data_IF_994283427405
#
_entry.id   IF_994283427405
#
_cell.length_a   1.000
_cell.length_b   1.000
_cell.length_c   1.000
_cell.angle_alpha   90.00
_cell.angle_beta   90.00
_cell.angle_gamma   90.00
#
_symmetry.space_group_name_H-M   'P 1'
#
loop_
_entity.id
_entity.type
_entity.pdbx_description
1 polymer ?
#
# COMPACT_ATOMS: atom_id res chain seq x y z
N UNK A 1 9.12 -8.07 27.38
CA UNK A 1 8.79 -6.86 26.08
C UNK A 1 7.31 -6.92 26.42
N UNK A 2 7.33 -5.34 26.72
CA UNK A 2 5.42 -4.50 26.72
C UNK A 2 5.48 -4.48 25.56
N UNK A 3 4.30 -5.70 25.15
CA UNK A 3 3.39 -5.64 23.51
C UNK A 3 2.80 -4.46 23.25
N UNK A 4 1.91 -3.78 24.21
CA UNK A 4 1.01 -2.66 24.49
C UNK A 4 2.14 -1.49 23.86
N UNK A 5 3.10 -1.18 24.23
CA UNK A 5 4.17 -0.07 24.03
C UNK A 5 4.80 -0.24 22.66
N UNK A 6 4.64 -1.32 22.59
CA UNK A 6 5.61 -1.72 21.07
C UNK A 6 4.51 -1.34 19.96
N UNK A 7 2.84 -1.56 20.34
CA UNK A 7 1.89 -1.39 19.68
C UNK A 7 1.67 0.40 19.68
N UNK A 8 1.77 1.06 20.43
CA UNK A 8 1.79 2.69 20.54
C UNK A 8 2.56 2.90 19.34
N UNK A 9 3.73 2.45 19.92
CA UNK A 9 5.48 2.76 19.19
C UNK A 9 5.49 2.62 17.70
N UNK A 10 4.42 1.60 17.01
CA UNK A 10 3.94 1.22 15.65
C UNK A 10 3.56 2.31 15.46
N UNK A 11 2.13 2.47 16.12
CA UNK A 11 0.84 3.38 15.77
C UNK A 11 1.33 4.95 15.87
N UNK A 12 2.86 5.55 16.54
CA UNK A 12 3.31 6.92 16.41
C UNK A 12 4.25 6.79 14.90
N UNK A 13 4.83 5.59 14.54
CA UNK A 13 5.52 5.52 13.42
C UNK A 13 4.83 5.31 12.18
N UNK A 14 3.65 4.77 12.08
CA UNK A 14 2.47 4.46 11.03
C UNK A 14 2.51 6.31 10.64
N UNK A 15 2.11 7.20 11.81
CA UNK A 15 1.68 8.25 12.13
C UNK A 15 2.33 9.36 11.80
N UNK A 16 3.95 8.69 11.26
CA UNK A 16 5.13 9.57 11.22
C UNK A 16 5.84 9.57 9.83
N UNK A 17 5.02 8.40 8.95
CA UNK A 17 5.02 7.99 7.36
C UNK A 17 4.74 9.13 6.81
N UNK A 18 5.37 10.53 6.37
CA UNK A 18 4.37 11.50 5.99
C UNK A 18 3.93 11.44 4.49
N UNK A 19 4.97 10.58 3.30
CA UNK A 19 4.53 11.30 2.42
C UNK A 19 3.45 10.33 1.34
N UNK A 20 2.40 9.87 1.94
CA UNK A 20 1.58 9.10 1.02
C UNK A 20 -0.34 9.09 2.47
N UNK A 21 0.40 9.48 3.65
CA UNK A 21 -1.04 9.37 4.22
C UNK A 21 -1.69 10.94 3.77
N UNK A 22 -3.11 10.83 3.61
CA UNK A 22 -4.11 11.61 3.69
C UNK A 22 -4.17 12.45 4.79
N UNK A 23 -4.15 13.93 5.17
CA UNK A 23 -4.46 14.37 6.20
C UNK A 23 -5.39 15.16 6.12
N UNK A 24 -6.52 15.52 6.99
CA UNK A 24 -7.65 16.09 6.49
C UNK A 24 -7.78 17.34 7.69
N UNK A 25 -8.30 18.66 7.08
CA UNK A 25 -8.05 19.70 8.37
C UNK A 25 -8.87 20.73 7.38
N UNK A 26 -9.63 21.61 8.58
CA UNK A 26 -10.41 22.65 8.22
C UNK A 26 -9.79 23.80 8.14
N UNK A 27 -10.44 24.94 7.65
CA UNK A 27 -9.05 25.86 7.09
C UNK A 27 -9.71 26.93 7.22
N UNK A 28 -9.66 28.42 7.56
CA UNK A 28 -10.12 29.71 7.20
C UNK A 28 -9.62 30.45 6.50
N UNK A 29 -9.55 30.89 4.88
CA UNK A 29 -8.76 31.89 4.61
C UNK A 29 -8.40 33.10 4.65
N UNK A 30 -7.42 33.00 5.69
CA UNK A 30 -7.04 34.52 6.09
C UNK A 30 -5.66 35.31 5.93
N UNK A 31 -5.33 34.24 4.54
CA UNK A 31 -4.37 35.28 3.74
C UNK A 31 -4.87 36.30 2.94
N UNK A 32 -4.97 37.07 2.95
CA UNK A 32 -5.18 38.41 1.85
C UNK A 32 -4.61 38.12 0.38
N UNK A 33 -3.58 37.34 -0.49
CA UNK A 33 -2.99 37.18 -1.26
C UNK A 33 -4.00 36.36 -1.98
N UNK A 34 -4.80 35.60 -1.34
CA UNK A 34 -5.16 34.46 -1.68
C UNK A 34 -7.07 34.80 -1.79
N UNK A 35 -7.10 36.09 -1.78
CA UNK A 35 -8.48 37.03 -2.13
C UNK A 35 -8.72 37.21 -3.41
N UNK A 36 -9.38 36.65 -4.47
CA UNK A 36 -9.55 37.11 -5.73
C UNK A 36 -9.22 36.02 -6.66
N UNK A 37 -8.70 35.48 -5.99
CA UNK A 37 -7.74 33.98 -6.56
C UNK A 37 -8.37 32.45 -6.95
N UNK A 38 -8.57 31.83 -8.15
CA UNK A 38 -8.81 30.74 -8.31
C UNK A 38 -8.03 30.10 -7.32
N UNK A 39 -8.80 28.59 -6.92
CA UNK A 39 -8.38 27.28 -6.64
C UNK A 39 -7.35 27.12 -7.63
N UNK A 40 -6.94 27.43 -8.79
CA UNK A 40 -6.46 26.45 -9.60
C UNK A 40 -4.85 27.71 -9.43
N UNK A 41 -5.15 29.35 -9.42
CA UNK A 41 -4.15 30.00 -9.16
C UNK A 41 -3.56 29.50 -8.00
N UNK A 42 -4.28 29.79 -7.19
CA UNK A 42 -4.01 29.08 -5.26
C UNK A 42 -2.83 28.19 -5.50
N UNK A 43 -3.36 27.19 -6.38
CA UNK A 43 -2.49 25.36 -6.30
C UNK A 43 -1.02 25.74 -6.56
N UNK A 44 -1.12 26.74 -8.31
CA UNK A 44 -0.09 26.93 -9.41
C UNK A 44 1.10 27.89 -8.15
N UNK A 45 0.27 28.90 -7.78
CA UNK A 45 1.84 29.65 -6.75
C UNK A 45 1.76 29.33 -5.17
N UNK A 46 0.99 28.01 -4.70
CA UNK A 46 1.69 27.45 -3.68
C UNK A 46 2.58 25.76 -4.05
N UNK A 47 2.50 25.81 -5.16
CA UNK A 47 3.59 24.70 -6.05
C UNK A 47 3.26 23.23 -5.04
N UNK A 48 2.09 22.97 -4.19
CA UNK A 48 1.82 21.85 -3.50
C UNK A 48 0.59 21.04 -3.93
N UNK A 49 0.65 19.79 -4.08
CA UNK A 49 -0.91 19.31 -4.37
C UNK A 49 -2.16 19.43 -2.73
N UNK A 50 -2.83 20.08 -3.15
CA UNK A 50 -3.78 19.35 -1.93
C UNK A 50 -5.44 19.27 -2.85
N UNK A 51 -6.36 18.65 -2.13
CA UNK A 51 -8.04 18.59 -2.61
C UNK A 51 -8.85 19.29 -1.53
N UNK A 52 -8.88 20.16 -2.15
CA UNK A 52 -10.51 21.18 -1.46
C UNK A 52 -11.72 20.08 -1.97
N UNK A 53 -11.86 19.56 -0.70
CA UNK A 53 -12.92 19.06 -0.64
C UNK A 53 -14.32 19.48 -1.02
N UNK A 54 -14.52 20.38 0.31
CA UNK A 54 -16.02 21.61 0.18
C UNK A 54 -14.96 22.41 0.96
N UNK A 55 -16.14 23.97 0.16
CA UNK A 55 -16.07 25.52 0.93
C UNK A 55 -17.45 25.71 1.20
N UNK A 56 -17.17 26.29 2.23
CA UNK A 56 -18.35 27.10 3.12
C UNK A 56 -18.09 28.49 2.58
N UNK A 57 -19.01 29.26 1.37
CA UNK A 57 -18.80 30.40 1.27
C UNK A 57 -20.40 31.34 1.38
N UNK A 58 -20.54 32.58 2.69
CA UNK A 58 -21.86 32.85 2.57
C UNK A 58 -22.43 31.65 3.26
N UNK A 59 -22.51 31.19 4.15
CA UNK A 59 -23.33 30.33 4.58
C UNK A 59 -23.89 28.96 3.60
N UNK A 60 -23.32 28.94 2.42
CA UNK A 60 -23.56 27.88 1.31
C UNK A 60 -22.52 27.16 1.22
N UNK A 61 -22.72 25.81 1.41
CA UNK A 61 -21.47 24.73 0.91
C UNK A 61 -21.75 24.25 -0.09
N UNK A 62 -20.34 24.32 -1.23
CA UNK A 62 -20.35 23.80 -2.61
C UNK A 62 -19.00 23.06 -2.69
N UNK A 63 -19.07 22.25 -3.52
CA UNK A 63 -18.15 21.22 -4.05
C UNK A 63 -17.00 22.59 -5.02
N UNK A 64 -15.96 22.72 -4.70
CA UNK A 64 -14.69 23.62 -5.15
C UNK A 64 -14.14 23.09 -6.70
N UNK A 65 -14.61 23.75 -7.67
CA UNK A 65 -13.76 23.33 -8.73
C UNK A 65 -12.58 24.47 -9.25
N UNK A 66 -11.66 24.02 -10.50
CA UNK A 66 -10.62 24.95 -10.88
C UNK A 66 -10.84 26.60 -10.84
N UNK A 67 -12.30 27.15 -11.25
CA UNK A 67 -12.20 28.45 -11.48
C UNK A 67 -13.10 29.48 -10.08
N UNK A 68 -12.86 28.50 -8.67
CA UNK A 68 -13.91 28.57 -7.78
C UNK A 68 -12.73 29.71 -7.14
N UNK A 69 -13.51 31.06 -6.68
CA UNK A 69 -12.24 31.84 -6.17
C UNK A 69 -12.81 31.88 -5.11
N UNK A 70 -11.71 32.20 -4.02
CA UNK A 70 -11.62 32.66 -2.82
C UNK A 70 -11.74 34.10 -2.07
N UNK A 71 -12.60 33.87 -0.82
CA UNK A 71 -12.66 35.16 -0.08
C UNK A 71 -12.37 34.83 1.12
N UNK A 72 -11.54 35.93 2.15
CA UNK A 72 -11.41 36.21 3.58
C UNK A 72 -12.62 35.78 3.88
N UNK A 73 -12.29 34.64 4.77
CA UNK A 73 -13.05 34.19 5.72
C UNK A 73 -13.99 32.74 4.94
N UNK A 74 -13.52 32.51 4.27
CA UNK A 74 -14.20 31.27 3.43
C UNK A 74 -13.64 29.77 4.18
N UNK A 75 -14.44 28.77 4.47
CA UNK A 75 -14.08 28.14 5.16
C UNK A 75 -14.04 26.93 4.60
N UNK A 76 -12.73 25.87 4.28
CA UNK A 76 -12.59 25.19 3.60
C UNK A 76 -11.91 23.43 4.49
N UNK A 77 -12.50 22.61 3.74
CA UNK A 77 -12.43 21.54 4.10
C UNK A 77 -11.45 20.78 3.18
N UNK A 78 -9.67 20.64 3.55
CA UNK A 78 -8.63 20.44 2.89
C UNK A 78 -7.79 19.43 2.84
N UNK A 79 -7.82 18.23 1.97
CA UNK A 79 -7.22 16.81 2.62
C UNK A 79 -5.70 17.09 1.38
N UNK A 80 -4.80 16.76 2.06
CA UNK A 80 -3.44 17.06 1.25
C UNK A 80 -2.86 15.53 2.22
N UNK A 81 -1.11 15.80 1.28
CA UNK A 81 -0.33 14.88 2.08
C UNK A 81 0.34 15.54 3.43
N UNK A 82 0.33 15.07 4.36
CA UNK A 82 1.10 14.59 5.69
C UNK A 82 2.10 15.89 5.80
N UNK A 83 2.74 15.72 5.09
CA UNK A 83 4.21 16.40 4.99
C UNK A 83 4.15 17.88 4.36
N UNK A 84 2.61 18.12 3.31
CA UNK A 84 2.49 19.35 2.64
C UNK A 84 1.59 20.43 4.19
N UNK A 85 1.01 19.61 4.68
CA UNK A 85 -0.15 20.18 5.73
C UNK A 85 0.04 21.38 6.51
N UNK A 86 1.49 21.50 7.09
CA UNK A 86 2.09 22.81 8.04
C UNK A 86 2.04 23.85 6.81
N UNK A 87 2.70 23.45 5.54
CA UNK A 87 3.57 24.84 4.51
C UNK A 87 1.46 25.08 4.16
N UNK A 88 0.80 24.46 3.95
CA UNK A 88 -0.79 24.60 3.74
C UNK A 88 -1.58 25.45 4.55
N UNK A 89 -1.38 25.43 5.62
CA UNK A 89 -1.91 25.51 7.01
C UNK A 89 -1.06 27.44 6.56
N UNK A 90 -0.27 27.52 7.10
CA UNK A 90 0.95 28.61 7.13
C UNK A 90 0.25 29.55 5.48
N UNK A 91 0.02 28.92 4.54
CA UNK A 91 -0.31 30.03 3.33
C UNK A 91 -1.64 30.21 3.56
N UNK A 92 -2.72 29.36 4.10
CA UNK A 92 -4.14 29.70 3.50
C UNK A 92 -4.44 30.51 5.01
N UNK A 93 -4.07 29.87 6.15
CA UNK A 93 -4.88 30.69 7.50
C UNK A 93 -4.71 29.25 8.55
N UNK A 94 -5.84 29.52 9.75
CA UNK A 94 -5.37 29.09 10.57
C UNK A 94 -6.19 27.28 10.38
N UNK A 95 -6.39 26.52 11.52
CA UNK A 95 -7.13 25.45 11.69
C UNK A 95 -8.60 25.85 12.60
N UNK A 96 -9.53 25.49 11.96
CA UNK A 96 -10.74 25.78 12.73
C UNK A 96 -11.69 24.73 13.19
N UNK A 97 -12.66 24.46 13.88
CA UNK A 97 -13.46 23.63 14.19
C UNK A 97 -14.87 23.54 12.86
N UNK A 98 -15.42 22.99 12.09
CA UNK A 98 -16.31 22.84 11.82
C UNK A 98 -16.95 21.90 11.64
N UNK A 99 -18.36 21.83 11.97
CA UNK A 99 -19.42 20.44 12.12
C UNK A 99 -20.27 20.42 10.33
N UNK A 100 -19.58 19.73 9.36
CA UNK A 100 -19.93 19.61 8.03
C UNK A 100 -20.71 18.80 7.97
N UNK A 101 -21.48 18.02 9.11
CA UNK A 101 -22.87 17.33 9.15
C UNK A 101 -23.91 17.99 9.45
N UNK A 102 -23.56 18.88 10.51
CA UNK A 102 -24.77 20.06 10.67
C UNK A 102 -25.01 21.24 9.50
N UNK A 103 -24.43 21.02 8.62
CA UNK A 103 -24.67 22.10 7.05
C UNK A 103 -26.08 21.11 6.44
N UNK A 104 -27.11 21.80 6.38
CA UNK A 104 -28.02 21.16 5.32
C UNK A 104 -27.65 21.33 4.18
N UNK A 105 -26.94 20.43 3.62
CA UNK A 105 -26.07 19.87 2.22
C UNK A 105 -26.40 18.66 1.62
N UNK A 106 -27.13 18.34 0.31
CA UNK A 106 -27.14 17.17 -0.36
C UNK A 106 -25.63 16.59 -0.68
N UNK A 107 -24.69 16.86 0.14
CA UNK A 107 -23.70 16.41 -0.15
C UNK A 107 -23.51 15.20 0.25
N UNK A 108 -23.32 14.06 -0.47
CA UNK A 108 -22.34 12.63 0.01
C UNK A 108 -20.83 12.42 -0.25
N UNK A 109 -20.73 11.50 0.81
CA UNK A 109 -19.41 11.02 0.98
C UNK A 109 -19.51 9.15 0.86
N UNK A 110 -18.67 9.14 -0.57
CA UNK A 110 -18.92 7.46 -0.93
C UNK A 110 -17.65 6.51 -0.95
N UNK A 111 -17.74 5.67 -0.67
CA UNK A 111 -16.40 4.77 -1.58
C UNK A 111 -16.71 4.29 -2.39
N UNK A 112 -16.28 4.05 -3.42
CA UNK A 112 -16.67 3.42 -5.20
C UNK A 112 -15.51 2.44 -5.02
N UNK A 113 -15.51 0.99 -5.93
CA UNK A 113 -14.58 0.60 -6.13
C UNK A 113 -14.66 0.32 -7.55
N UNK A 114 -13.09 0.57 -7.91
CA UNK A 114 -12.75 0.71 -9.42
C UNK A 114 -12.63 -1.25 -9.82
N UNK A 115 -13.99 -1.16 -10.98
CA UNK A 115 -13.71 -2.34 -11.17
C UNK A 115 -13.79 -1.93 -13.06
N UNK A 116 -13.75 -1.25 -13.44
CA UNK A 116 -13.78 -0.73 -15.50
C UNK A 116 -12.26 -1.38 -15.17
N UNK A 117 -11.77 -2.37 -16.54
CA UNK A 117 -10.29 -2.33 -16.59
C UNK A 117 -9.92 -0.92 -17.36
N UNK A 118 -10.80 -0.01 -17.97
CA UNK A 118 -10.49 1.04 -18.53
C UNK A 118 -9.86 1.97 -17.58
N UNK A 119 -9.96 1.98 -16.83
CA UNK A 119 -9.51 2.91 -15.73
C UNK A 119 -8.01 2.71 -14.98
N UNK A 120 -7.76 1.18 -15.47
CA UNK A 120 -6.32 0.80 -14.66
C UNK A 120 -5.11 1.59 -15.99
N UNK A 121 -4.32 2.05 -14.90
CA UNK A 121 -3.45 2.66 -15.07
C UNK A 121 -3.09 3.87 -15.55
N UNK A 122 -4.78 4.81 -15.11
CA UNK A 122 -4.89 6.19 -16.16
C UNK A 122 -4.68 7.30 -14.58
N UNK A 123 -3.85 8.15 -15.09
CA UNK A 123 -3.93 9.11 -14.06
C UNK A 123 -5.28 9.94 -13.58
N UNK A 124 -5.54 9.90 -11.85
CA UNK A 124 -6.48 10.50 -11.66
C UNK A 124 -7.20 11.88 -12.32
N UNK A 125 -5.92 12.66 -12.45
CA UNK A 125 -5.89 14.09 -13.38
C UNK A 125 -6.79 13.77 -14.61
N UNK A 126 -6.32 12.74 -15.54
CA UNK A 126 -7.33 12.70 -16.74
C UNK A 126 -8.60 12.61 -16.65
N UNK A 127 -9.75 12.29 -15.28
CA UNK A 127 -10.77 12.31 -15.78
C UNK A 127 -11.34 13.64 -14.88
N UNK A 128 -10.84 14.25 -14.57
CA UNK A 128 -11.04 15.82 -14.27
C UNK A 128 -12.79 16.06 -13.47
N UNK A 129 -12.28 15.12 -12.89
CA UNK A 129 -13.95 14.61 -11.40
C UNK A 129 -14.62 15.64 -11.33
N UNK A 130 -13.98 16.75 -10.50
CA UNK A 130 -14.51 18.19 -10.49
C UNK A 130 -15.59 19.22 -11.23
N UNK A 131 -14.70 19.27 -12.62
CA UNK A 131 -14.86 19.90 -13.42
C UNK A 131 -15.84 19.55 -14.36
N UNK A 132 -16.02 17.98 -14.40
CA UNK A 132 -16.91 17.32 -15.16
C UNK A 132 -18.15 16.63 -14.91
N UNK A 133 -17.82 16.17 -13.45
CA UNK A 133 -19.13 15.60 -12.85
C UNK A 133 -19.71 15.88 -11.40
N UNK A 134 -18.65 17.72 -10.72
CA UNK A 134 -18.64 17.77 -9.92
C UNK A 134 -18.91 17.47 -8.83
N UNK A 135 -17.61 16.54 -8.44
CA UNK A 135 -17.40 15.87 -7.19
C UNK A 135 -15.97 15.99 -6.72
N UNK A 136 -15.19 15.73 -6.35
CA UNK A 136 -14.07 15.41 -5.92
C UNK A 136 -13.41 14.20 -5.04
N UNK A 137 -12.21 13.70 -5.39
CA UNK A 137 -11.64 12.64 -5.23
C UNK A 137 -10.91 13.21 -3.99
N UNK A 138 -11.15 12.83 -2.58
CA UNK A 138 -9.99 12.70 -1.50
C UNK A 138 -8.99 12.03 -1.22
N UNK A 139 -9.56 10.40 -1.25
CA UNK A 139 -8.49 9.22 -0.87
C UNK A 139 -8.65 8.34 -2.15
N UNK A 140 -7.81 7.47 -2.00
CA UNK A 140 -7.94 6.24 -3.18
C UNK A 140 -7.13 5.29 -1.58
N UNK A 141 -8.14 4.23 -1.27
CA UNK A 141 -7.93 3.10 -0.48
C UNK A 141 -6.80 2.08 -1.13
N UNK A 142 -6.18 1.42 -1.39
CA UNK A 142 -5.24 0.49 -2.01
C UNK A 142 -4.37 -0.52 -1.41
N UNK A 143 -5.14 -1.72 -1.35
CA UNK A 143 -4.54 -2.67 -0.15
C UNK A 143 -4.69 -2.76 1.48
N UNK A 144 -5.90 -1.80 1.75
CA UNK A 144 -5.65 -1.14 3.28
C UNK A 144 -5.35 -0.32 3.65
N UNK A 145 -4.26 0.40 2.55
CA UNK A 145 -3.49 1.46 2.79
C UNK A 145 -4.27 3.03 2.29
N UNK A 146 -4.78 3.92 3.08
CA UNK A 146 -5.29 5.28 2.43
C UNK A 146 -4.25 6.34 1.73
N UNK A 147 -4.20 6.59 0.56
CA UNK A 147 -3.22 7.23 0.02
C UNK A 147 -4.08 8.60 -0.41
N UNK A 148 -3.41 10.15 -0.36
CA UNK A 148 -3.95 10.75 -0.81
C UNK A 148 -3.84 10.52 -2.56
N UNK A 149 -5.20 11.48 -2.64
CA UNK A 149 -5.73 11.61 -3.92
C UNK A 149 -4.77 12.34 -5.05
N UNK A 150 -3.46 12.47 -5.33
CA UNK A 150 -2.72 13.08 -5.96
C UNK A 150 -3.57 13.30 -7.33
N UNK A 151 -2.84 14.72 -8.19
CA UNK A 151 -3.35 14.47 -9.88
C UNK A 151 -2.24 13.16 -10.64
N UNK A 152 -1.21 12.89 -10.67
CA UNK A 152 -0.59 11.57 -10.42
C UNK A 152 -0.70 10.14 -10.26
N UNK A 153 -1.62 10.62 -9.24
CA UNK A 153 -2.13 9.09 -9.08
C UNK A 153 -2.69 7.97 -9.55
N UNK A 154 -2.02 7.21 -10.17
CA UNK A 154 -2.19 6.15 -10.93
C UNK A 154 -3.16 5.29 -10.62
N UNK A 155 -4.71 5.09 -11.02
CA UNK A 155 -5.29 4.18 -10.47
C UNK A 155 -5.54 3.01 -10.96
N UNK A 156 -5.92 2.09 -10.16
CA UNK A 156 -5.59 0.68 -10.64
C UNK A 156 -7.13 -0.49 -10.04
N UNK A 157 -7.69 -1.50 -11.01
CA UNK A 157 -8.72 -2.13 -10.45
C UNK A 157 -8.26 -2.25 -9.24
N UNK A 158 -9.31 -2.16 -8.37
CA UNK A 158 -9.77 -2.69 -6.82
C UNK A 158 -9.57 -1.82 -5.49
N UNK A 159 -8.95 -0.88 -6.85
CA UNK A 159 -8.69 0.65 -5.73
C UNK A 159 -10.33 1.19 -5.23
N UNK A 160 -10.02 1.56 -4.09
CA UNK A 160 -11.44 2.09 -3.43
C UNK A 160 -11.37 3.44 -2.90
N UNK A 161 -11.96 4.41 -3.80
CA UNK A 161 -11.90 5.56 -3.98
C UNK A 161 -12.94 6.71 -3.64
N UNK A 162 -12.29 7.17 -2.30
CA UNK A 162 -13.45 8.17 -1.30
C UNK A 162 -13.85 9.44 -2.36
N UNK A 163 -14.83 9.20 -2.89
CA UNK A 163 -15.71 10.54 -3.86
C UNK A 163 -16.70 11.29 -2.94
N UNK A 164 -16.71 12.56 -2.93
CA UNK A 164 -17.29 13.54 -2.04
C UNK A 164 -18.30 14.43 -3.02
N UNK A 165 -19.38 14.52 -3.00
CA UNK A 165 -20.44 15.71 -3.93
C UNK A 165 -21.88 15.00 -4.16
N UNK A 166 -22.80 15.71 -4.83
CA UNK A 166 -23.68 15.71 -4.64
C UNK A 166 -24.53 13.93 -5.21
N UNK A 167 -25.47 13.45 -4.39
CA UNK A 167 -25.51 11.62 -4.61
C UNK A 167 -25.70 11.69 -6.11
N UNK A 168 -26.51 12.67 -6.81
CA UNK A 168 -26.59 12.19 -8.66
C UNK A 168 -24.98 11.90 -9.02
N UNK A 169 -24.53 13.18 -8.87
CA UNK A 169 -23.20 12.94 -9.43
C UNK A 169 -21.95 12.07 -8.84
N UNK A 170 -22.16 11.62 -7.67
CA UNK A 170 -21.46 10.24 -6.92
C UNK A 170 -22.12 9.17 -7.84
N UNK A 171 -23.23 8.94 -8.05
CA UNK A 171 -23.83 8.00 -8.90
C UNK A 171 -23.20 7.52 -10.47
N UNK A 172 -23.08 9.10 -11.15
CA UNK A 172 -22.70 8.61 -11.74
C UNK A 172 -21.20 8.35 -11.94
N UNK A 173 -20.46 8.77 -11.46
CA UNK A 173 -18.95 8.52 -11.24
C UNK A 173 -18.90 7.24 -10.85
N UNK A 174 -19.32 6.58 -9.74
CA UNK A 174 -20.17 5.38 -9.33
C UNK A 174 -20.30 4.46 -10.76
N UNK A 175 -20.63 4.32 -11.33
CA UNK A 175 -21.14 4.25 -12.58
C UNK A 175 -20.15 3.80 -13.95
N UNK A 176 -18.89 4.93 -13.73
CA UNK A 176 -18.26 5.44 -14.79
C UNK A 176 -17.18 4.44 -14.18
N UNK A 177 -16.87 4.12 -13.16
CA UNK A 177 -15.64 3.46 -12.21
C UNK A 177 -16.23 2.00 -12.23
N UNK A 178 -17.21 1.90 -12.34
CA UNK A 178 -18.06 0.08 -12.04
C UNK A 178 -18.42 -0.46 -11.01
N UNK A 179 -18.01 0.05 -10.13
CA UNK A 179 -18.47 -0.15 -8.47
C UNK A 179 -18.78 -1.28 -8.17
N UNK A 180 -19.20 -2.29 -8.85
CA UNK A 180 -19.44 -3.94 -8.68
C UNK A 180 -18.49 -4.92 -8.14
N UNK A 181 -19.01 -5.02 -6.92
CA UNK A 181 -17.98 -6.03 -6.49
C UNK A 181 -18.40 -7.70 -7.43
N UNK A 182 -19.21 -8.11 -8.12
CA UNK A 182 -19.54 -9.46 -8.72
C UNK A 182 -18.51 -9.35 -10.28
N UNK A 183 -17.98 -8.08 -10.21
CA UNK A 183 -16.86 -8.48 -11.40
C UNK A 183 -15.43 -8.48 -10.98
N UNK A 184 -15.10 -8.08 -9.56
CA UNK A 184 -13.96 -8.60 -9.14
C UNK A 184 -13.91 -10.17 -8.38
N UNK A 185 -15.07 -10.93 -8.51
CA UNK A 185 -15.11 -12.00 -8.09
C UNK A 185 -14.86 -13.11 -9.09
N UNK A 186 -14.60 -12.92 -10.08
CA UNK A 186 -13.42 -13.24 -10.89
C UNK A 186 -12.05 -13.32 -11.12
N UNK A 187 -10.85 -13.99 -10.37
CA UNK A 187 -9.36 -13.37 -10.07
C UNK A 187 -9.42 -13.65 -11.85
N UNK A 188 -8.26 -12.96 -12.10
CA UNK A 188 -7.78 -13.19 -13.33
C UNK A 188 -6.55 -14.04 -13.44
N UNK A 189 -6.64 -15.33 -13.15
CA UNK A 189 -6.06 -16.48 -13.34
C UNK A 189 -4.72 -16.36 -14.06
N UNK A 190 -5.46 -16.26 -15.73
CA UNK A 190 -4.13 -15.75 -16.59
C UNK A 190 -2.80 -14.94 -16.58
N UNK A 191 -3.17 -13.84 -15.47
CA UNK A 191 -2.33 -13.23 -15.18
C UNK A 191 -1.16 -13.85 -14.19
N UNK A 192 -1.89 -14.41 -13.05
CA UNK A 192 -0.56 -15.17 -12.47
C UNK A 192 -0.06 -16.34 -12.65
N UNK A 193 -0.50 -17.06 -13.64
CA UNK A 193 0.00 -18.05 -14.80
C UNK A 193 1.04 -18.04 -15.05
N UNK A 194 1.15 -16.61 -16.20
CA UNK A 194 2.14 -15.77 -16.81
C UNK A 194 2.75 -15.46 -16.02
N UNK A 195 2.42 -14.62 -14.57
CA UNK A 195 3.87 -14.25 -13.68
C UNK A 195 4.69 -15.57 -13.36
N UNK A 196 3.78 -16.07 -12.77
CA UNK A 196 4.96 -17.74 -12.70
C UNK A 196 5.53 -18.60 -13.56
N UNK A 197 4.86 -18.45 -14.97
CA UNK A 197 5.35 -19.49 -15.98
C UNK A 197 7.40 -18.36 -16.38
N UNK A 198 6.89 -16.89 -16.69
CA UNK A 198 7.86 -16.17 -16.45
C UNK A 198 8.83 -16.04 -15.50
N UNK A 199 8.59 -15.92 -14.07
CA UNK A 199 9.30 -16.33 -13.13
C UNK A 199 10.11 -17.57 -13.52
N UNK A 200 9.56 -18.29 -13.16
CA UNK A 200 10.26 -19.57 -13.37
C UNK A 200 11.51 -20.24 -14.49
N UNK A 201 10.93 -19.21 -15.87
CA UNK A 201 11.54 -19.22 -17.33
C UNK A 201 12.98 -18.23 -16.91
N UNK A 202 12.55 -16.88 -16.72
CA UNK A 202 14.17 -16.22 -16.02
C UNK A 202 14.82 -16.31 -15.15
N UNK A 203 14.22 -17.40 -13.93
CA UNK A 203 14.92 -17.48 -12.63
C UNK A 203 15.72 -18.63 -13.14
N UNK A 204 15.50 -19.90 -13.85
CA UNK A 204 16.45 -20.56 -14.39
C UNK A 204 17.13 -20.23 -15.31
N UNK A 205 17.47 -19.25 -16.06
CA UNK A 205 18.65 -18.56 -17.21
C UNK A 205 19.50 -18.48 -16.36
N UNK A 206 20.72 -19.26 -16.91
CA UNK A 206 21.88 -19.09 -16.61
C UNK A 206 22.90 -17.80 -16.60
N UNK A 207 23.28 -17.06 -16.04
CA UNK A 207 23.89 -15.59 -15.94
C UNK A 207 25.06 -15.64 -15.66
N UNK A 208 25.93 -15.81 -16.70
CA UNK A 208 27.38 -15.81 -16.69
C UNK A 208 28.10 -13.70 -16.18
N UNK A 209 28.80 -14.25 -15.05
CA UNK A 209 29.41 -12.46 -14.61
C UNK A 209 30.87 -12.97 -15.08
N UNK A 210 31.55 -11.80 -15.58
CA UNK A 210 33.15 -11.95 -15.81
C UNK A 210 33.77 -12.33 -14.02
N UNK A 211 34.99 -13.55 -13.97
CA UNK A 211 35.18 -13.33 -12.64
C UNK A 211 34.53 -14.29 -11.45
N UNK A 212 33.41 -15.04 -12.17
CA UNK A 212 33.11 -16.13 -11.37
C UNK A 212 32.90 -17.35 -12.35
N UNK A 213 33.47 -18.34 -11.52
CA UNK A 213 33.40 -19.78 -12.68
C UNK A 213 32.59 -20.57 -13.08
N UNK A 214 30.87 -20.49 -12.36
CA UNK A 214 30.19 -20.98 -12.46
C UNK A 214 29.13 -20.40 -12.40
N UNK A 215 28.04 -20.50 -13.30
CA UNK A 215 26.72 -19.44 -14.02
C UNK A 215 25.67 -19.00 -12.48
N UNK A 216 25.82 -18.03 -12.50
CA UNK A 216 24.85 -17.87 -11.34
C UNK A 216 23.37 -18.26 -11.64
N UNK A 217 22.35 -18.24 -10.85
CA UNK A 217 20.65 -18.86 -11.69
C UNK A 217 19.99 -17.42 -10.58
N UNK A 218 18.97 -16.70 -10.84
CA UNK A 218 18.12 -16.23 -9.78
C UNK A 218 17.36 -16.79 -8.92
N UNK A 219 17.26 -18.50 -9.52
CA UNK A 219 16.60 -19.71 -8.85
C UNK A 219 14.72 -19.67 -9.04
N UNK A 220 14.55 -20.48 -8.58
CA UNK A 220 12.69 -20.77 -8.59
C UNK A 220 11.94 -20.16 -7.42
N UNK A 221 12.91 -19.40 -6.75
CA UNK A 221 11.94 -18.09 -5.90
C UNK A 221 12.44 -16.88 -6.15
N UNK A 222 13.81 -16.41 -6.66
CA UNK A 222 14.04 -15.13 -6.90
C UNK A 222 13.50 -14.98 -8.02
N UNK A 223 13.76 -15.55 -8.86
CA UNK A 223 12.69 -15.16 -11.01
C UNK A 223 11.63 -14.78 -10.63
N UNK A 224 10.65 -15.91 -10.18
CA UNK A 224 8.93 -15.22 -9.70
C UNK A 224 8.91 -13.80 -8.60
N UNK A 225 9.67 -14.14 -7.80
CA UNK A 225 9.75 -12.60 -7.25
C UNK A 225 10.01 -11.41 -7.83
N UNK A 226 10.95 -11.41 -9.08
CA UNK A 226 11.63 -10.16 -9.18
C UNK A 226 9.76 -10.17 -10.48
N UNK A 227 9.79 -11.06 -11.37
CA UNK A 227 8.85 -10.90 -12.36
C UNK A 227 7.24 -10.47 -11.52
N UNK A 228 7.09 -10.73 -10.32
CA UNK A 228 5.95 -10.36 -9.92
C UNK A 228 6.14 -8.67 -9.43
N UNK A 229 7.07 -8.09 -8.98
CA UNK A 229 7.45 -6.75 -8.77
C UNK A 229 7.15 -6.10 -10.15
N UNK A 230 7.93 -6.55 -10.93
CA UNK A 230 7.67 -5.72 -12.04
C UNK A 230 6.34 -5.68 -12.91
N UNK A 231 5.49 -7.12 -13.03
CA UNK A 231 4.43 -7.32 -13.44
C UNK A 231 3.49 -6.23 -12.55
N UNK A 232 3.54 -6.19 -11.12
CA UNK A 232 2.75 -5.22 -10.53
C UNK A 232 3.13 -3.98 -10.84
N UNK A 233 4.53 -3.36 -11.07
CA UNK A 233 4.58 -2.22 -11.18
C UNK A 233 4.50 -1.72 -12.95
N UNK A 234 4.71 -2.54 -13.81
CA UNK A 234 4.48 -2.20 -15.19
C UNK A 234 3.52 -2.48 -15.53
N UNK A 235 2.74 -3.91 -15.03
CA UNK A 235 1.79 -4.46 -15.73
C UNK A 235 0.53 -3.88 -16.32
N UNK A 236 0.31 -2.76 -15.95
CA UNK A 236 -1.01 -1.85 -15.88
C UNK A 236 -0.76 -1.15 -17.73
N UNK A 237 0.61 -1.08 -17.88
CA UNK A 237 0.97 -0.84 -18.98
C UNK A 237 0.45 -1.94 -20.27
N UNK A 238 0.73 -3.05 -20.07
CA UNK A 238 0.46 -4.26 -21.01
C UNK A 238 -1.01 -4.57 -20.88
N UNK A 239 -2.06 -3.63 -20.25
CA UNK A 239 -3.17 -3.99 -20.01
C UNK A 239 -3.28 -5.50 -18.96
N UNK A 240 -2.47 -5.75 -18.33
CA UNK A 240 -2.74 -6.90 -17.47
C UNK A 240 -3.44 -6.48 -16.02
N UNK A 241 -4.53 -7.17 -15.73
CA UNK A 241 -4.82 -6.72 -14.53
C UNK A 241 -4.33 -7.67 -13.20
N UNK A 242 -3.94 -7.29 -12.52
CA UNK A 242 -3.32 -7.98 -11.42
C UNK A 242 -4.36 -8.16 -9.89
N UNK A 243 -5.69 -7.48 -10.14
CA UNK A 243 -6.14 -7.70 -9.14
C UNK A 243 -6.45 -8.85 -8.93
N UNK A 244 -6.66 -9.32 -7.19
CA UNK A 244 -7.37 -10.74 -6.90
C UNK A 244 -8.34 -10.19 -5.43
N UNK A 245 -8.98 -10.57 -4.87
CA UNK A 245 -9.45 -10.91 -3.88
C UNK A 245 -8.90 -11.05 -2.34
N UNK A 246 -8.73 -10.08 -1.73
CA UNK A 246 -7.83 -10.21 -0.32
C UNK A 246 -8.31 -12.17 -0.33
N UNK A 247 -9.39 -12.66 0.11
CA UNK A 247 -9.40 -13.86 0.48
C UNK A 247 -8.74 -14.83 -0.53
N UNK A 248 -9.14 -14.58 -1.83
CA UNK A 248 -8.52 -15.61 -2.36
C UNK A 248 -6.87 -15.57 -2.46
N UNK A 249 -6.37 -14.24 -2.89
CA UNK A 249 -4.91 -14.04 -2.22
C UNK A 249 -4.48 -15.11 -1.18
N UNK A 250 -5.03 -14.56 -0.02
CA UNK A 250 -4.64 -15.45 1.19
C UNK A 250 -4.97 -17.14 1.28
N UNK A 251 -6.05 -17.43 0.31
CA UNK A 251 -5.85 -19.11 0.34
C UNK A 251 -4.88 -19.35 -0.89
N UNK A 252 -4.67 -18.67 -2.17
CA UNK A 252 -3.23 -19.52 -2.75
C UNK A 252 -1.93 -19.33 -2.21
N UNK A 253 -2.06 -18.05 -0.98
CA UNK A 253 -0.68 -18.13 -0.37
C UNK A 253 -0.16 -19.35 0.32
N UNK A 254 -1.74 -20.24 0.96
CA UNK A 254 -1.82 -21.25 2.23
C UNK A 254 -1.66 -22.46 1.54
N UNK A 255 -1.89 -22.45 0.50
CA UNK A 255 -2.04 -23.61 -0.36
C UNK A 255 -0.46 -23.73 -1.13
N UNK A 256 0.18 -22.59 -1.34
CA UNK A 256 1.35 -22.84 -1.92
C UNK A 256 2.42 -22.85 -0.93
N UNK A 257 2.38 -22.48 0.63
CA UNK A 257 2.63 -22.82 1.45
C UNK A 257 3.19 -24.58 1.84
N UNK A 258 1.71 -24.97 1.93
CA UNK A 258 1.98 -26.41 2.23
C UNK A 258 2.24 -26.88 0.98
N UNK A 259 1.76 -26.95 -0.19
CA UNK A 259 2.42 -27.91 -1.33
C UNK A 259 3.86 -27.49 -1.25
N UNK A 260 5.04 -26.31 -0.78
CA UNK A 260 6.00 -26.21 -0.75
C UNK A 260 6.40 -27.10 0.49
N UNK A 261 5.92 -27.05 1.46
CA UNK A 261 6.48 -27.59 2.75
C UNK A 261 6.06 -29.07 2.54
N UNK A 262 5.23 -29.50 2.00
CA UNK A 262 5.27 -30.97 1.45
C UNK A 262 6.11 -31.29 0.87
N UNK A 263 6.46 -30.81 -1.01
CA UNK A 263 7.69 -31.05 -1.21
C UNK A 263 8.90 -31.08 -0.74
N UNK A 264 9.37 -30.18 -0.09
CA UNK A 264 10.45 -30.17 1.10
C UNK A 264 10.26 -31.19 1.77
N UNK A 265 9.36 -31.42 2.46
CA UNK A 265 9.04 -32.59 3.52
C UNK A 265 9.75 -33.96 3.16
N UNK A 266 9.00 -34.28 1.19
CA UNK A 266 9.20 -35.53 0.86
C UNK A 266 10.59 -35.71 0.40
N UNK A 267 11.55 -34.55 0.04
CA UNK A 267 12.62 -34.62 -0.49
C UNK A 267 13.97 -34.81 0.51
N UNK A 268 13.61 -34.11 1.57
CA UNK A 268 14.35 -34.60 2.39
C UNK A 268 14.14 -35.65 3.69
N UNK A 269 13.23 -36.22 3.80
CA UNK A 269 12.32 -37.45 4.86
C UNK A 269 13.04 -38.67 3.92
N UNK A 270 13.62 -38.52 2.12
CA UNK A 270 13.95 -39.48 1.50
C UNK A 270 15.60 -40.42 2.05
N UNK A 271 15.99 -39.26 2.79
CA UNK A 271 17.37 -39.96 3.17
C UNK A 271 17.35 -39.69 4.59
N UNK A 272 16.72 -39.10 5.09
CA UNK A 272 16.92 -38.46 6.25
C UNK A 272 17.14 -39.29 7.65
N UNK A 273 16.62 -40.93 7.51
CA UNK A 273 16.44 -41.83 8.78
C UNK A 273 18.31 -42.01 8.21
N UNK A 274 18.52 -42.97 7.34
CA UNK A 274 20.04 -43.05 7.04
C UNK A 274 20.77 -42.33 7.18
N UNK A 275 20.41 -40.65 7.50
CA UNK A 275 22.23 -39.67 7.57
C UNK A 275 21.79 -39.69 9.04
N UNK A 276 21.09 -39.55 9.43
CA UNK A 276 20.86 -39.65 10.94
C UNK A 276 21.31 -40.89 11.96
N UNK A 277 21.05 -41.93 11.36
CA UNK A 277 20.94 -43.41 12.08
C UNK A 277 22.48 -43.73 11.65
N UNK A 278 22.84 -43.76 10.27
CA UNK A 278 23.77 -44.44 9.69
C UNK A 278 25.17 -43.46 9.59
N UNK A 279 25.15 -42.14 10.11
CA UNK A 279 26.00 -41.05 9.71
C UNK A 279 26.03 -40.32 11.35
N UNK A 280 26.92 -39.08 11.11
CA UNK A 280 27.14 -38.37 11.77
C UNK A 280 26.32 -37.45 12.19
N UNK A 281 24.81 -37.76 11.83
CA UNK A 281 23.16 -36.97 11.91
C UNK A 281 23.16 -36.33 12.90
N UNK A 282 23.71 -36.74 14.46
CA UNK A 282 23.54 -35.57 15.95
C UNK A 282 24.61 -34.64 15.84
N UNK A 283 25.69 -34.81 14.66
CA UNK A 283 26.86 -33.93 14.99
C UNK A 283 26.11 -32.85 13.82
N UNK A 284 25.49 -32.90 12.43
CA UNK A 284 25.43 -32.50 11.66
C UNK A 284 23.87 -31.51 12.22
N UNK A 285 23.06 -31.77 13.05
CA UNK A 285 21.87 -31.38 13.65
C UNK A 285 22.40 -30.67 14.78
N UNK A 286 23.64 -30.66 16.23
CA UNK A 286 24.18 -30.22 16.33
C UNK A 286 24.29 -28.37 15.97
N UNK A 287 25.63 -28.86 14.69
CA UNK A 287 25.96 -27.73 13.78
C UNK A 287 24.45 -26.96 13.75
N UNK A 288 24.16 -27.64 12.88
CA UNK A 288 23.11 -27.05 12.24
C UNK A 288 22.44 -25.91 13.21
N UNK A 289 21.76 -26.56 14.48
CA UNK A 289 21.43 -25.61 15.43
C UNK A 289 21.89 -24.18 15.70
N UNK A 290 23.43 -24.57 15.51
CA UNK A 290 24.43 -23.42 16.24
C UNK A 290 24.31 -22.32 14.81
N UNK A 291 24.97 -23.04 14.06
CA UNK A 291 24.98 -22.45 12.49
C UNK A 291 23.66 -21.02 12.56
N UNK A 292 22.37 -22.03 12.85
CA UNK A 292 20.88 -21.08 12.88
C UNK A 292 20.41 -20.28 13.70
N UNK A 293 20.69 -21.05 15.10
CA UNK A 293 20.72 -19.79 16.38
C UNK A 293 21.46 -18.54 16.48
N UNK A 294 22.73 -18.87 16.58
CA UNK A 294 23.98 -17.59 16.70
C UNK A 294 24.08 -16.72 16.08
N UNK A 295 23.59 -16.63 14.80
CA UNK A 295 23.11 -15.45 13.86
C UNK A 295 22.16 -14.66 13.76
N UNK A 296 21.03 -15.70 14.27
CA UNK A 296 19.60 -15.32 14.30
C UNK A 296 19.72 -14.02 16.24
N UNK A 297 20.32 -14.74 16.90
CA UNK A 297 20.74 -13.95 18.08
C UNK A 297 21.63 -12.80 17.93
N UNK A 298 22.72 -12.78 17.32
CA UNK A 298 23.39 -11.64 17.28
C UNK A 298 22.63 -10.66 16.48
N UNK A 299 21.78 -11.07 15.04
CA UNK A 299 20.93 -10.01 14.37
C UNK A 299 20.08 -9.63 15.56
N UNK A 300 19.27 -10.34 15.93
CA UNK A 300 18.12 -10.25 16.73
C UNK A 300 18.57 -8.89 17.85
N UNK A 301 19.62 -9.09 18.67
CA UNK A 301 20.46 -8.20 19.26
C UNK A 301 20.68 -6.90 19.23
N UNK A 302 21.99 -6.98 17.53
CA UNK A 302 21.59 -5.57 17.09
C UNK A 302 20.51 -4.90 16.53
N UNK A 303 19.76 -5.69 15.86
CA UNK A 303 18.62 -5.04 15.47
C UNK A 303 17.92 -4.03 16.48
N UNK A 304 17.63 -4.74 17.68
CA UNK A 304 16.96 -4.60 18.98
C UNK A 304 17.80 -3.23 19.56
N UNK A 305 18.88 -3.44 20.31
CA UNK A 305 19.67 -2.71 21.21
C UNK A 305 20.23 -1.56 20.07
N UNK A 306 20.69 -1.85 19.21
CA UNK A 306 21.71 -0.62 18.32
C UNK A 306 20.79 0.26 17.47
N UNK A 307 20.07 -0.58 16.86
CA UNK A 307 18.88 0.13 15.73
C UNK A 307 17.31 0.38 16.18
N UNK A 308 17.39 0.31 17.62
CA UNK A 308 16.23 0.09 18.59
C UNK A 308 14.90 0.17 17.88
N UNK A 309 14.78 -0.99 17.07
CA UNK A 309 13.76 -1.38 15.90
C UNK A 309 12.92 -2.03 17.10
N UNK A 310 11.65 -1.99 16.63
CA UNK A 310 9.98 -2.17 16.91
C UNK A 310 10.05 -3.82 16.88
N UNK A 311 9.47 -4.16 18.32
CA UNK A 311 9.84 -6.34 18.22
C UNK A 311 8.63 -6.39 17.00
N UNK A 312 7.84 -6.18 16.54
CA UNK A 312 6.62 -6.74 15.48
C UNK A 312 7.58 -6.35 14.36
N UNK A 313 8.16 -5.68 13.75
CA UNK A 313 9.21 -5.33 12.56
C UNK A 313 10.28 -6.27 12.65
N UNK A 314 11.15 -6.72 14.18
CA UNK A 314 11.92 -7.38 14.00
C UNK A 314 11.58 -8.68 13.89
N UNK A 315 10.40 -9.16 14.68
CA UNK A 315 10.09 -10.61 14.30
C UNK A 315 9.80 -10.54 12.86
N UNK A 316 9.01 -10.08 11.96
CA UNK A 316 9.08 -9.77 10.35
C UNK A 316 10.64 -9.99 9.92
N UNK A 317 11.26 -9.43 10.28
CA UNK A 317 12.79 -9.18 9.65
C UNK A 317 13.51 -10.61 9.57
N UNK A 318 13.35 -11.39 11.10
CA UNK A 318 14.04 -12.48 11.10
C UNK A 318 13.31 -13.54 10.11
N UNK A 319 11.68 -13.67 10.17
CA UNK A 319 11.51 -14.82 9.59
C UNK A 319 11.52 -14.60 7.99
N UNK A 320 12.07 -13.03 7.75
CA UNK A 320 12.04 -12.77 6.33
C UNK A 320 13.78 -13.39 5.89
N UNK A 321 14.74 -12.74 6.85
CA UNK A 321 15.71 -12.98 6.66
C UNK A 321 16.63 -15.00 6.13
N UNK A 322 15.36 -15.70 7.07
CA UNK A 322 15.15 -17.18 6.82
C UNK A 322 14.52 -17.45 5.82
N UNK A 323 13.51 -16.24 5.12
CA UNK A 323 12.79 -17.58 4.33
C UNK A 323 11.72 -18.05 4.82
N UNK A 324 11.10 -17.54 5.87
CA UNK A 324 10.43 -18.53 6.53
C UNK A 324 9.19 -18.03 6.59
N UNK A 325 8.06 -18.54 5.90
CA UNK A 325 6.83 -18.11 5.79
C UNK A 325 5.84 -18.47 7.05
N UNK A 326 5.72 -19.89 7.59
CA UNK A 326 5.60 -20.29 8.53
C UNK A 326 5.73 -19.14 10.07
N UNK A 327 6.84 -18.74 10.12
CA UNK A 327 7.47 -17.55 11.20
C UNK A 327 6.43 -16.70 11.18
N UNK A 328 6.38 -15.81 9.65
CA UNK A 328 5.67 -14.82 9.17
C UNK A 328 3.95 -15.10 9.80
N UNK A 329 3.64 -16.23 9.68
CA UNK A 329 2.05 -16.27 9.87
C UNK A 329 2.25 -16.24 11.27
N UNK A 330 2.91 -16.61 11.82
CA UNK A 330 2.48 -16.91 13.51
C UNK A 330 3.12 -15.68 14.20
N UNK A 331 4.06 -14.87 13.38
CA UNK A 331 4.39 -13.06 14.19
C UNK A 331 3.00 -12.13 13.72
N UNK A 332 2.63 -12.40 12.76
CA UNK A 332 1.15 -11.56 12.69
C UNK A 332 0.29 -12.08 13.51
N UNK A 333 0.08 -13.59 13.70
CA UNK A 333 -1.36 -13.52 14.73
C UNK A 333 -0.87 -13.35 15.81
N UNK A 334 0.53 -12.99 16.11
CA UNK A 334 1.10 -12.71 17.75
C UNK A 334 0.99 -11.46 18.10
N UNK A 335 1.06 -10.44 16.71
CA UNK A 335 1.24 -9.17 16.11
C UNK A 335 0.02 -8.31 16.92
N UNK A 336 -0.80 -8.99 15.85
CA UNK A 336 -2.75 -8.67 15.22
C UNK A 336 -2.54 -7.37 14.76
N UNK A 337 -1.47 -7.01 13.88
CA UNK A 337 -1.14 -6.30 13.21
C UNK A 337 -0.26 -6.18 11.90
N UNK A 338 0.15 -5.45 10.64
CA UNK A 338 0.60 -5.43 9.66
C UNK A 338 2.65 -5.57 9.40
N UNK A 339 2.81 -5.46 10.65
CA UNK A 339 4.28 -4.59 10.66
C UNK A 339 5.39 -5.90 11.15
N UNK A 340 5.46 -7.44 11.23
CA UNK A 340 5.50 -8.19 10.67
C UNK A 340 5.50 -8.15 9.08
N UNK A 341 4.69 -8.54 8.83
CA UNK A 341 5.04 -8.70 7.06
C UNK A 341 4.97 -7.09 6.25
N UNK A 342 5.86 -6.07 6.77
CA UNK A 342 6.62 -4.90 6.11
C UNK A 342 7.93 -5.46 6.84
N UNK A 343 8.23 -5.79 7.84
CA UNK A 343 9.59 -6.26 7.96
C UNK A 343 10.20 -7.48 7.33
N UNK A 344 8.93 -8.71 7.39
CA UNK A 344 9.08 -9.65 6.03
C UNK A 344 10.16 -8.82 4.71
N UNK A 345 8.48 -8.35 4.52
CA UNK A 345 8.99 -7.75 3.09
C UNK A 345 10.55 -7.07 2.71
N UNK A 346 11.04 -6.53 3.77
CA UNK A 346 11.73 -5.48 3.22
C UNK A 346 13.22 -6.41 3.54
N UNK A 347 13.71 -8.35 3.67
CA UNK A 347 14.58 -8.50 3.89
C UNK A 347 14.63 -9.91 3.17
N UNK A 348 13.18 -9.98 2.72
CA UNK A 348 13.10 -11.63 1.75
C UNK A 348 13.37 -11.35 0.45
N UNK A 349 14.09 -11.91 0.14
CA UNK A 349 14.43 -12.05 -1.15
C UNK A 349 13.88 -12.41 -2.45
#
# INVERSE_FOLDING_TARGET
INLKKEEEDIAKEEAANPHLTPRMMHLEVHNEALAGKTLLQVRDFMGRDFVCSRILQNGHVSIPNRDTVFHLGDQLFVVCAEDDAEAIIAFIGPKIEVDWEKQDTPMVSRRILITQPKMNGKQLGEFHFSSMYGVNVTRVNRSGMDIFASRNLTLQVGDRVMVVGPQDAVERVANLMGNSLKRLDHPNIVTIFVGIFLGIFFGSLPIAFPGIPTPVKLGLAGGPLIVSILIGRFGYKLKLVTYTTMSANLMLREIGIALFLASVGIKAGANFVNTVVDGDGLLYVGCGFLITVIPLLIMGAVARWHYKMNYFMLMGLIAGSNTDPPALAYSNQTAGNNAPAVGYSTVYP
#
